data_IF_024710458567
#
_entry.id   IF_024710458567
#
_cell.length_a   1.000
_cell.length_b   1.000
_cell.length_c   1.000
_cell.angle_alpha   90.00
_cell.angle_beta   90.00
_cell.angle_gamma   90.00
#
_symmetry.space_group_name_H-M   'P 1'
#
loop_
_entity.id
_entity.type
_entity.pdbx_description
1 polymer ?
#
# COMPACT_ATOMS: atom_id res chain seq x y z
N UNK A 1 32.18 26.88 40.53
CA UNK A 1 30.91 25.81 40.30
C UNK A 1 30.88 25.87 38.88
N UNK A 2 31.72 24.88 38.47
CA UNK A 2 31.89 24.30 37.28
C UNK A 2 31.06 23.85 36.71
N UNK A 3 29.69 23.93 35.63
CA UNK A 3 28.72 22.58 35.28
C UNK A 3 29.65 21.60 33.86
N UNK A 4 29.88 20.77 34.27
CA UNK A 4 30.46 19.62 33.44
C UNK A 4 29.15 19.62 32.76
N UNK A 5 29.06 19.72 31.15
CA UNK A 5 28.30 19.40 29.86
C UNK A 5 28.90 18.04 29.88
N UNK A 6 27.77 17.00 29.83
CA UNK A 6 27.44 15.77 29.41
C UNK A 6 27.23 15.75 27.37
N UNK A 7 28.11 14.69 26.84
CA UNK A 7 27.76 14.56 25.42
C UNK A 7 26.69 14.32 24.99
N UNK A 8 25.97 14.55 24.08
CA UNK A 8 24.63 14.05 23.78
C UNK A 8 24.73 12.75 23.28
N UNK A 9 24.63 11.31 23.68
CA UNK A 9 24.50 10.04 23.19
C UNK A 9 23.82 9.77 22.12
N UNK A 10 23.96 10.06 20.65
CA UNK A 10 23.48 9.60 19.52
C UNK A 10 23.50 8.39 19.51
N UNK A 11 22.35 7.64 19.50
CA UNK A 11 21.89 6.15 19.47
C UNK A 11 22.08 5.93 17.89
N UNK A 12 22.50 4.79 17.49
CA UNK A 12 22.95 4.54 15.94
C UNK A 12 21.30 3.80 15.71
N UNK A 13 20.93 4.60 14.99
CA UNK A 13 19.86 4.15 13.75
C UNK A 13 19.96 2.44 13.71
N UNK A 14 18.98 1.84 14.45
CA UNK A 14 19.03 0.41 14.45
C UNK A 14 18.67 0.18 12.84
N UNK A 15 20.00 -0.95 12.03
CA UNK A 15 19.73 -1.75 10.98
C UNK A 15 19.03 -2.60 10.80
N UNK A 16 17.64 -2.39 11.88
CA UNK A 16 16.56 -3.62 11.71
C UNK A 16 14.95 -2.95 11.12
N UNK A 17 15.07 -1.63 10.89
CA UNK A 17 14.02 -1.09 10.08
C UNK A 17 13.73 -1.37 8.69
N UNK A 18 14.74 -1.98 8.08
CA UNK A 18 14.94 -2.64 6.89
C UNK A 18 14.23 -3.55 5.96
N UNK A 19 14.16 -4.62 6.88
CA UNK A 19 13.00 -6.06 6.64
C UNK A 19 12.11 -5.81 6.70
N UNK A 20 11.19 -4.85 7.62
CA UNK A 20 9.49 -4.98 7.45
C UNK A 20 8.78 -4.77 6.17
N UNK A 21 9.38 -4.64 5.33
CA UNK A 21 8.18 -4.58 3.78
C UNK A 21 8.52 -5.08 2.92
N UNK A 22 8.88 -6.38 3.29
CA UNK A 22 8.79 -7.75 2.72
C UNK A 22 7.92 -9.16 3.21
N UNK A 23 7.03 -8.65 3.53
CA UNK A 23 6.40 -9.67 4.44
C UNK A 23 4.27 -10.11 4.08
N UNK A 24 4.37 -9.47 3.11
CA UNK A 24 3.20 -9.64 2.06
C UNK A 24 2.88 -10.12 0.89
N UNK A 25 3.62 -11.81 0.74
CA UNK A 25 3.47 -12.42 -0.71
C UNK A 25 3.54 -13.81 0.04
N UNK A 26 2.34 -14.50 -0.70
CA UNK A 26 2.20 -15.92 -0.20
C UNK A 26 1.55 -16.37 1.00
N UNK A 27 0.52 -16.58 0.90
CA UNK A 27 -0.53 -17.79 0.89
C UNK A 27 -1.60 -18.04 0.27
N UNK A 28 -1.14 -18.79 -0.61
CA UNK A 28 -1.54 -19.09 -1.74
C UNK A 28 -1.73 -20.81 -1.64
N UNK A 29 -2.38 -21.40 -0.84
CA UNK A 29 -3.15 -23.04 -0.38
C UNK A 29 -4.04 -23.38 -0.85
N UNK A 30 -4.28 -23.95 -1.78
CA UNK A 30 -5.59 -24.72 -2.98
C UNK A 30 -6.04 -25.55 -1.33
N UNK A 31 -7.51 -24.95 -1.63
CA UNK A 31 -8.34 -25.83 -1.18
C UNK A 31 -9.32 -26.20 -1.81
N UNK A 32 -9.21 -27.76 -2.08
CA UNK A 32 -9.48 -28.43 -3.12
C UNK A 32 -11.12 -28.46 -2.19
N UNK A 33 -12.20 -28.21 -2.94
CA UNK A 33 -13.71 -28.56 -2.21
C UNK A 33 -14.55 -29.77 -3.30
N UNK A 34 -14.25 -30.49 -3.08
CA UNK A 34 -15.27 -31.78 -3.77
C UNK A 34 -16.56 -31.22 -3.31
N UNK A 35 -18.00 -31.37 -4.27
CA UNK A 35 -18.56 -31.35 -4.71
C UNK A 35 -19.53 -32.63 -4.25
N UNK A 36 -20.40 -32.39 -2.81
CA UNK A 36 -21.35 -33.56 -2.41
C UNK A 36 -22.49 -33.05 -3.30
N UNK A 37 -23.14 -34.25 -4.59
CA UNK A 37 -24.23 -34.07 -4.95
C UNK A 37 -24.53 -35.19 -4.79
N UNK A 38 -25.96 -34.75 -3.50
CA UNK A 38 -26.91 -35.99 -3.11
C UNK A 38 -28.14 -35.25 -3.28
N UNK A 39 -28.45 -35.83 -4.61
CA UNK A 39 -29.95 -35.40 -5.07
C UNK A 39 -30.78 -36.50 -5.01
N UNK A 40 -31.93 -36.83 -4.18
CA UNK A 40 -33.21 -37.98 -4.28
C UNK A 40 -34.00 -37.15 -3.54
N UNK A 41 -34.78 -36.67 -5.13
CA UNK A 41 -36.57 -36.90 -5.13
C UNK A 41 -37.18 -37.58 -5.57
N UNK A 42 -38.50 -38.54 -5.29
CA UNK A 42 -39.17 -37.41 -5.46
C UNK A 42 -40.68 -37.80 -4.73
N UNK A 43 -41.45 -37.24 -5.07
CA UNK A 43 -43.16 -37.17 -4.90
C UNK A 43 -43.74 -36.87 -3.51
N UNK A 44 -44.19 -35.79 -3.15
CA UNK A 44 -45.94 -35.59 -3.12
C UNK A 44 -46.59 -34.40 -3.25
N UNK A 45 -47.44 -34.17 -3.86
CA UNK A 45 -48.29 -33.32 -4.03
C UNK A 45 -48.64 -32.28 -3.42
N UNK A 46 -49.25 -31.58 -3.95
CA UNK A 46 -50.37 -30.68 -4.10
C UNK A 46 -51.11 -29.54 -2.69
N UNK A 47 -51.16 -28.47 -2.65
CA UNK A 47 -52.25 -27.30 -1.96
C UNK A 47 -51.53 -26.89 -0.65
N UNK A 48 -51.36 -25.41 -1.04
CA UNK A 48 -51.79 -24.34 -0.40
C UNK A 48 -50.83 -23.02 -0.62
N UNK A 49 -51.02 -21.88 -1.31
CA UNK A 49 -50.33 -20.66 -1.21
C UNK A 49 -50.79 -20.44 -0.17
N UNK A 50 -49.98 -19.87 0.78
CA UNK A 50 -50.05 -18.03 1.60
C UNK A 50 -49.11 -17.60 0.95
N UNK A 51 -50.01 -16.63 0.79
CA UNK A 51 -49.57 -14.97 0.02
C UNK A 51 -48.20 -14.93 0.15
N UNK A 52 -47.13 -14.79 -0.29
CA UNK A 52 -45.70 -13.86 -0.44
C UNK A 52 -45.23 -13.10 0.84
N UNK A 53 -44.90 -13.47 1.80
CA UNK A 53 -43.81 -12.58 2.39
C UNK A 53 -42.97 -12.07 1.46
N UNK A 54 -42.76 -11.25 1.23
CA UNK A 54 -41.87 -10.51 0.69
C UNK A 54 -40.96 -10.48 2.22
N UNK A 55 -40.03 -11.61 2.49
CA UNK A 55 -39.17 -11.48 3.49
C UNK A 55 -37.78 -10.25 2.70
N UNK A 56 -38.04 -8.96 3.42
CA UNK A 56 -36.93 -8.51 3.71
C UNK A 56 -35.72 -9.10 3.79
N UNK A 57 -34.99 -9.74 3.19
CA UNK A 57 -34.02 -10.65 3.63
C UNK A 57 -32.70 -9.39 3.82
N UNK A 58 -33.08 -9.26 5.65
CA UNK A 58 -32.11 -8.59 6.76
C UNK A 58 -30.32 -8.83 6.24
N UNK A 59 -30.35 -8.11 5.51
CA UNK A 59 -28.87 -8.14 4.80
C UNK A 59 -27.79 -7.94 5.75
N UNK A 60 -26.77 -9.29 6.36
CA UNK A 60 -26.25 -9.28 6.76
C UNK A 60 -25.15 -7.82 6.76
N UNK A 61 -24.61 -7.41 8.11
CA UNK A 61 -23.46 -6.58 7.95
C UNK A 61 -22.85 -6.20 7.39
N UNK A 62 -21.81 -7.23 6.68
CA UNK A 62 -21.32 -7.67 5.65
C UNK A 62 -21.61 -7.51 4.04
N UNK A 63 -22.93 -7.65 3.81
CA UNK A 63 -23.57 -7.18 3.06
C UNK A 63 -23.89 -5.89 2.67
N UNK A 64 -24.57 -5.00 3.83
CA UNK A 64 -25.06 -3.92 3.60
C UNK A 64 -23.54 -2.87 3.90
N UNK A 65 -22.21 -3.36 4.33
CA UNK A 65 -21.21 -2.66 4.12
C UNK A 65 -20.41 -2.87 2.75
N UNK A 66 -20.49 -3.75 2.28
CA UNK A 66 -19.95 -4.08 0.67
C UNK A 66 -20.75 -2.75 -0.40
N UNK A 67 -22.28 -2.87 -0.28
CA UNK A 67 -23.03 -2.27 -0.97
C UNK A 67 -23.04 -0.76 -0.51
N UNK A 68 -23.24 -0.19 0.84
CA UNK A 68 -22.21 1.33 0.77
C UNK A 68 -20.79 1.72 0.15
N UNK A 69 -19.89 0.45 0.16
CA UNK A 69 -18.81 0.91 -1.14
C UNK A 69 -19.00 0.79 -2.18
N UNK A 70 -19.70 -0.07 -2.52
CA UNK A 70 -20.42 -0.02 -4.30
C UNK A 70 -21.19 1.56 -4.59
N UNK A 71 -21.95 1.74 -3.97
CA UNK A 71 -22.63 2.69 -3.57
C UNK A 71 -22.07 4.30 -3.92
N UNK A 72 -20.64 4.23 -2.63
CA UNK A 72 -19.72 5.31 -3.08
C UNK A 72 -18.85 5.37 -3.72
N UNK A 73 -18.79 4.15 -4.80
CA UNK A 73 -17.83 4.43 -5.93
C UNK A 73 -18.53 5.10 -6.84
N UNK A 74 -19.84 4.40 -7.41
CA UNK A 74 -20.90 5.53 -7.95
C UNK A 74 -21.09 6.75 -8.42
N UNK A 75 -21.42 7.13 -6.68
CA UNK A 75 -21.32 8.69 -6.22
C UNK A 75 -19.74 9.53 -6.25
N UNK A 76 -18.85 8.41 -6.17
CA UNK A 76 -17.28 9.42 -6.29
C UNK A 76 -17.49 9.95 -8.10
N UNK A 77 -17.43 8.64 -8.99
CA UNK A 77 -17.45 8.86 -9.86
C UNK A 77 -18.29 10.07 -10.99
N UNK A 78 -19.35 10.32 -10.26
CA UNK A 78 -19.92 11.12 -10.53
C UNK A 78 -19.30 12.90 -10.55
N UNK A 79 -18.06 12.59 -9.88
CA UNK A 79 -17.52 14.02 -9.07
C UNK A 79 -16.49 14.83 -10.29
N UNK A 80 -16.86 16.30 -10.18
CA UNK A 80 -15.65 16.58 -11.20
C UNK A 80 -14.48 16.14 -10.85
N UNK A 81 -13.77 15.93 -12.21
CA UNK A 81 -11.91 15.29 -12.14
C UNK A 81 -11.87 14.10 -11.67
N UNK A 82 -13.04 13.40 -11.56
CA UNK A 82 -12.88 11.82 -10.89
C UNK A 82 -12.78 11.36 -12.73
N UNK A 83 -11.82 10.66 -12.90
CA UNK A 83 -12.05 9.63 -14.15
C UNK A 83 -12.11 8.17 -13.51
N UNK A 84 -13.16 7.16 -14.51
CA UNK A 84 -13.50 5.90 -14.29
C UNK A 84 -12.81 4.94 -15.35
N UNK A 85 -12.09 4.12 -15.22
CA UNK A 85 -11.34 3.40 -16.27
C UNK A 85 -12.36 2.75 -16.59
N UNK A 86 -11.79 1.53 -17.53
CA UNK A 86 -13.00 0.33 -17.72
C UNK A 86 -12.41 -0.74 -16.82
N UNK A 87 -11.61 -1.00 -15.98
CA UNK A 87 -11.58 -1.93 -14.89
C UNK A 87 -12.57 -1.53 -13.55
N UNK A 88 -12.73 -0.41 -13.81
CA UNK A 88 -13.69 0.02 -12.75
C UNK A 88 -12.60 1.06 -11.39
N UNK A 89 -11.70 1.25 -11.81
CA UNK A 89 -10.59 2.05 -11.22
C UNK A 89 -11.09 3.53 -11.42
N UNK A 90 -11.28 4.00 -10.45
CA UNK A 90 -11.14 5.59 -10.29
C UNK A 90 -10.15 6.53 -9.85
N UNK A 91 -9.63 7.35 -10.57
CA UNK A 91 -8.75 8.06 -10.21
C UNK A 91 -8.68 9.69 -10.15
N UNK A 92 -8.35 10.42 -9.68
CA UNK A 92 -8.25 11.97 -9.96
C UNK A 92 -7.04 12.51 -9.76
N UNK A 93 -6.80 13.39 -10.96
CA UNK A 93 -5.30 14.24 -10.95
C UNK A 93 -5.38 15.22 -10.06
N UNK A 94 -4.14 15.14 -9.07
CA UNK A 94 -4.02 16.23 -7.95
C UNK A 94 -3.51 17.50 -8.25
N UNK A 95 -1.96 16.95 -9.24
CA UNK A 95 -0.95 17.80 -9.57
C UNK A 95 -0.20 16.88 -10.68
N UNK A 96 -0.06 17.34 -11.78
CA UNK A 96 0.65 16.65 -12.95
C UNK A 96 1.99 16.66 -12.94
N UNK A 97 2.72 15.37 -13.77
CA UNK A 97 4.14 15.22 -13.38
C UNK A 97 4.68 15.00 -14.53
N UNK A 98 6.14 15.60 -15.01
CA UNK A 98 6.88 15.50 -16.09
C UNK A 98 7.38 14.70 -16.18
N UNK A 99 7.72 13.81 -15.61
CA UNK A 99 8.70 12.74 -16.02
C UNK A 99 8.60 11.58 -16.48
N UNK A 100 8.63 10.21 -16.43
CA UNK A 100 8.21 8.95 -17.24
C UNK A 100 7.11 8.47 -16.51
N UNK A 101 6.51 8.16 -17.28
CA UNK A 101 5.41 6.83 -16.69
C UNK A 101 6.08 5.69 -16.65
N UNK A 102 5.61 4.82 -15.35
CA UNK A 102 6.27 3.72 -15.00
C UNK A 102 5.43 2.07 -15.83
N UNK A 103 6.00 1.72 -16.60
CA UNK A 103 5.44 -0.01 -16.77
C UNK A 103 5.78 -0.91 -15.41
N UNK A 104 4.54 -1.87 -16.09
CA UNK A 104 4.64 -3.20 -14.57
C UNK A 104 5.81 -3.48 -14.32
N UNK A 105 6.86 -3.51 -15.12
CA UNK A 105 8.08 -4.13 -14.81
C UNK A 105 9.41 -3.03 -14.08
N UNK A 106 8.53 -2.01 -13.88
CA UNK A 106 9.10 -0.54 -12.97
C UNK A 106 9.30 -0.86 -12.18
N UNK A 107 10.20 -0.22 -11.04
CA UNK A 107 10.53 -0.27 -9.96
C UNK A 107 10.07 1.65 -9.74
N UNK A 108 9.27 1.70 -8.56
CA UNK A 108 8.57 3.10 -8.25
C UNK A 108 8.75 3.45 -7.03
N UNK A 109 9.05 4.31 -6.49
CA UNK A 109 9.19 5.35 -5.58
C UNK A 109 8.03 5.45 -4.94
N UNK A 110 7.22 5.79 -4.14
CA UNK A 110 6.07 6.77 -3.50
C UNK A 110 5.79 7.41 -2.37
N UNK A 111 5.08 8.20 -2.23
CA UNK A 111 4.67 8.34 -0.66
C UNK A 111 3.07 8.39 -1.22
N UNK A 112 2.62 8.04 0.21
CA UNK A 112 0.68 7.52 0.08
C UNK A 112 0.39 7.81 1.30
N UNK A 113 -0.92 8.13 1.45
CA UNK A 113 -2.22 7.81 2.53
C UNK A 113 -3.17 7.01 2.27
N UNK A 114 -3.32 5.57 2.46
CA UNK A 114 -4.40 4.51 2.08
C UNK A 114 -5.29 4.69 3.51
N UNK A 115 -6.36 4.99 2.89
CA UNK A 115 -8.10 5.38 3.34
C UNK A 115 -8.69 4.54 3.49
N UNK A 116 -9.98 4.31 4.61
CA UNK A 116 -11.42 3.62 3.95
C UNK A 116 -11.97 4.83 3.31
N UNK A 117 -13.28 4.67 2.53
CA UNK A 117 -14.61 5.60 2.30
C UNK A 117 -14.82 6.34 3.31
N UNK A 118 -14.70 5.99 5.08
CA UNK A 118 -15.46 6.93 6.29
C UNK A 118 -14.01 8.03 6.51
N UNK A 119 -12.81 8.02 5.82
CA UNK A 119 -11.81 8.68 6.29
C UNK A 119 -10.42 8.06 7.51
N UNK A 120 -10.82 6.98 7.35
CA UNK A 120 -9.88 6.07 8.52
C UNK A 120 -8.78 5.58 7.52
N UNK A 121 -7.52 6.28 8.26
CA UNK A 121 -6.64 6.15 7.91
C UNK A 121 -5.60 4.61 8.12
N UNK A 122 -5.67 3.56 7.32
CA UNK A 122 -5.30 2.08 7.93
C UNK A 122 -3.58 2.09 7.49
N UNK A 123 -3.15 2.90 6.67
CA UNK A 123 -1.81 2.58 6.50
C UNK A 123 -1.06 3.84 5.51
N UNK A 124 0.42 4.47 5.51
CA UNK A 124 0.59 5.93 5.21
C UNK A 124 2.24 5.51 5.61
N UNK A 125 2.65 6.41 4.71
CA UNK A 125 4.38 5.98 4.28
C UNK A 125 4.83 7.30 5.44
N UNK A 126 3.89 8.54 5.88
CA UNK A 126 4.25 9.37 7.48
C UNK A 126 4.23 7.90 8.86
N UNK A 127 3.31 7.19 8.87
CA UNK A 127 3.43 6.51 10.00
C UNK A 127 4.54 5.06 10.02
N UNK A 128 4.67 4.52 8.97
CA UNK A 128 5.23 3.77 8.93
C UNK A 128 6.81 3.95 8.27
N UNK A 129 7.04 4.57 7.35
CA UNK A 129 8.82 5.57 6.97
C UNK A 129 8.99 6.42 7.04
N UNK A 130 8.31 7.30 8.88
CA UNK A 130 8.76 8.59 8.66
C UNK A 130 8.56 9.90 7.90
N UNK A 131 7.99 9.52 6.80
CA UNK A 131 7.46 10.08 5.70
C UNK A 131 8.38 10.28 4.11
N UNK A 132 8.95 9.58 4.41
CA UNK A 132 10.13 8.99 3.43
C UNK A 132 9.63 8.49 2.18
N UNK A 133 9.51 8.09 1.06
CA UNK A 133 8.92 7.56 0.16
C UNK A 133 9.48 5.96 -0.07
N UNK A 134 8.06 5.33 -0.55
CA UNK A 134 8.95 3.49 -0.16
C UNK A 134 8.90 3.37 -1.27
N UNK A 135 10.07 2.10 -1.77
CA UNK A 135 10.33 1.44 -3.13
C UNK A 135 9.81 0.11 -3.18
N UNK A 136 9.44 -0.27 -4.24
CA UNK A 136 8.90 -0.93 -4.78
C UNK A 136 8.36 -1.70 -6.29
N UNK A 137 8.96 -3.02 -6.45
CA UNK A 137 8.48 -3.73 -8.12
C UNK A 137 6.72 -3.20 -8.13
N UNK A 138 6.44 -2.57 -9.44
CA UNK A 138 4.81 -2.50 -9.38
C UNK A 138 4.13 -3.82 -9.65
N UNK A 139 4.99 -4.37 -10.48
CA UNK A 139 3.91 -6.12 -10.21
C UNK A 139 3.77 -6.68 -8.70
N UNK A 140 4.40 -6.36 -7.69
CA UNK A 140 3.97 -7.09 -6.56
C UNK A 140 3.19 -6.37 -6.20
N UNK A 141 2.09 -5.36 -6.00
CA UNK A 141 0.98 -5.00 -5.68
C UNK A 141 0.04 -5.22 -6.26
N UNK A 142 -1.36 -4.22 -5.60
CA UNK A 142 -2.83 -5.08 -5.47
C UNK A 142 -2.82 -4.50 -7.11
N UNK A 143 -3.86 -4.89 -8.10
CA UNK A 143 -4.14 -4.53 -9.48
C UNK A 143 -4.37 -3.21 -9.58
N UNK A 144 -5.55 -2.59 -8.62
CA UNK A 144 -5.96 -1.41 -9.00
C UNK A 144 -4.58 -0.34 -8.50
N UNK A 145 -3.14 -0.36 -8.09
CA UNK A 145 -2.00 0.16 -8.10
C UNK A 145 -1.69 0.05 -9.03
N UNK A 146 -0.93 -1.45 -9.61
CA UNK A 146 -0.75 -1.48 -10.95
C UNK A 146 -1.25 -0.90 -11.52
N UNK A 147 -2.38 -0.64 -11.93
CA UNK A 147 -2.81 0.05 -12.99
C UNK A 147 -2.76 1.44 -12.74
N UNK A 148 -3.32 2.25 -11.85
CA UNK A 148 -3.20 3.19 -11.22
C UNK A 148 -1.69 4.01 -11.01
N UNK A 149 -0.87 3.40 -11.28
CA UNK A 149 0.72 4.15 -11.20
C UNK A 149 1.26 4.57 -12.80
N UNK A 150 0.54 2.79 -13.38
CA UNK A 150 0.75 3.50 -14.96
C UNK A 150 0.11 4.27 -15.69
N UNK A 151 -0.74 5.42 -15.09
CA UNK A 151 -1.63 6.11 -15.63
C UNK A 151 -0.69 7.52 -15.12
N UNK A 152 0.01 7.50 -14.06
CA UNK A 152 0.77 8.72 -13.39
C UNK A 152 2.21 9.09 -13.62
N UNK A 153 2.44 10.11 -14.07
CA UNK A 153 4.16 10.57 -14.23
C UNK A 153 4.84 10.98 -13.14
N UNK A 154 5.84 10.15 -13.02
CA UNK A 154 7.20 11.01 -12.10
C UNK A 154 6.76 12.55 -11.80
N UNK A 155 6.78 12.41 -10.70
CA UNK A 155 6.47 14.13 -9.95
C UNK A 155 4.93 14.27 -9.78
N UNK A 156 3.78 13.29 -10.75
CA UNK A 156 2.62 13.65 -10.23
C UNK A 156 2.71 13.28 -8.85
N UNK A 157 0.78 13.90 -8.77
CA UNK A 157 0.39 13.47 -7.52
C UNK A 157 -1.18 13.51 -7.62
N UNK A 158 -2.01 12.05 -7.60
CA UNK A 158 -3.11 11.18 -7.79
C UNK A 158 -4.14 10.90 -6.79
N UNK A 159 -5.03 10.71 -6.38
CA UNK A 159 -5.94 10.46 -5.48
C UNK A 159 -6.55 8.98 -6.26
N UNK A 160 -6.06 7.72 -6.19
CA UNK A 160 -6.97 6.65 -6.49
C UNK A 160 -7.74 5.84 -5.83
N UNK A 161 -9.28 5.37 -6.26
CA UNK A 161 -9.82 5.04 -5.94
C UNK A 161 -10.01 3.46 -6.01
N UNK A 162 -9.45 2.91 -5.31
CA UNK A 162 -9.84 1.16 -5.80
C UNK A 162 -10.87 0.77 -5.12
N UNK A 163 -12.35 0.15 -6.02
CA UNK A 163 -12.65 -1.18 -6.41
C UNK A 163 -12.01 -2.16 -5.02
N UNK A 164 -13.27 -2.89 -4.14
CA UNK A 164 -12.80 -4.07 -3.53
C UNK A 164 -11.91 -4.90 -4.50
N UNK A 165 -12.24 -5.23 -5.63
CA UNK A 165 -12.11 -6.35 -6.71
C UNK A 165 -10.91 -6.12 -7.51
N UNK A 166 -10.01 -5.01 -7.11
CA UNK A 166 -8.54 -4.39 -7.28
C UNK A 166 -7.97 -4.37 -6.26
N UNK A 167 -8.46 -4.20 -5.50
CA UNK A 167 -7.74 -4.87 -3.87
C UNK A 167 -7.52 -5.99 -3.13
N UNK A 168 -8.50 -6.00 -1.95
CA UNK A 168 -8.05 -6.64 -1.38
C UNK A 168 -9.07 -8.16 -1.47
N UNK A 169 -10.37 -7.38 -2.44
CA UNK A 169 -11.47 -8.38 -2.27
C UNK A 169 -12.41 -8.78 -0.83
N UNK A 170 -12.61 -9.62 -1.04
CA UNK A 170 -13.46 -10.71 -0.24
C UNK A 170 -12.80 -10.77 1.56
N UNK A 171 -11.51 -10.73 1.60
CA UNK A 171 -10.30 -10.93 2.23
C UNK A 171 -10.41 -9.67 3.71
N UNK A 172 -10.75 -10.16 4.39
CA UNK A 172 -10.34 -9.40 5.98
C UNK A 172 -8.38 -8.86 5.91
N UNK A 173 -8.28 -7.83 5.68
CA UNK A 173 -6.32 -7.43 5.82
C UNK A 173 -6.45 -6.26 6.75
N UNK A 174 -5.81 -6.81 8.25
CA UNK A 174 -5.54 -6.69 9.32
C UNK A 174 -7.14 -5.22 9.79
N UNK A 175 -6.55 -3.98 9.63
CA UNK A 175 -7.76 -2.97 9.65
C UNK A 175 -8.74 -2.87 9.14
N UNK A 176 -8.45 -3.66 7.19
CA UNK A 176 -9.11 -3.16 6.62
C UNK A 176 -10.61 -4.65 6.32
N UNK A 177 -11.80 -3.89 6.67
CA UNK A 177 -12.79 -5.17 6.34
C UNK A 177 -13.09 -5.97 4.95
N UNK A 178 -13.43 -6.70 4.68
CA UNK A 178 -14.26 -7.37 3.52
C UNK A 178 -15.13 -6.65 2.51
N UNK A 179 -14.51 -6.73 1.19
CA UNK A 179 -15.25 -5.88 0.38
C UNK A 179 -14.80 -4.24 0.24
N UNK A 180 -14.21 -3.56 1.06
CA UNK A 180 -13.39 -2.17 1.54
C UNK A 180 -13.21 -1.80 0.15
N UNK A 181 -13.81 -0.48 -0.55
CA UNK A 181 -13.16 0.38 -1.40
C UNK A 181 -12.03 1.23 -0.37
N UNK A 182 -10.99 1.07 -0.88
CA UNK A 182 -9.75 2.15 -0.46
C UNK A 182 -9.62 3.11 -1.37
N UNK A 183 -9.28 4.21 -0.71
CA UNK A 183 -9.00 5.61 -1.20
C UNK A 183 -7.32 5.85 -1.12
N UNK A 184 -6.52 5.73 -2.16
CA UNK A 184 -5.09 6.41 -1.97
C UNK A 184 -4.69 7.62 -2.17
N UNK A 185 -4.36 8.82 -1.53
CA UNK A 185 -3.58 9.85 -2.14
C UNK A 185 -1.92 8.97 -2.36
N UNK A 186 -1.88 9.46 -3.41
CA UNK A 186 0.03 8.91 -4.14
C UNK A 186 0.67 9.92 -4.64
N UNK A 187 1.69 10.62 -4.41
CA UNK A 187 2.51 10.90 -5.05
C UNK A 187 3.77 9.76 -5.59
N UNK A 188 4.03 9.66 -6.71
CA UNK A 188 4.88 9.28 -7.20
C UNK A 188 6.28 10.03 -7.69
N UNK A 189 7.16 9.76 -7.11
CA UNK A 189 8.15 10.40 -6.78
C UNK A 189 9.14 9.81 -7.50
N UNK A 190 9.46 8.78 -8.32
CA UNK A 190 10.79 8.14 -8.78
C UNK A 190 10.32 6.81 -9.50
N UNK A 191 10.71 6.88 -11.21
CA UNK A 191 10.55 5.62 -11.46
C UNK A 191 11.65 4.86 -12.12
N UNK A 192 11.99 4.00 -11.71
CA UNK A 192 13.26 3.00 -12.34
C UNK A 192 13.11 1.96 -12.98
N UNK A 193 14.17 1.50 -13.64
CA UNK A 193 14.05 -0.20 -13.85
C UNK A 193 14.82 -0.54 -13.42
N UNK A 194 14.89 -1.91 -13.14
CA UNK A 194 15.70 -3.29 -12.28
C UNK A 194 16.99 -2.51 -12.77
N UNK A 195 17.43 -2.31 -13.76
CA UNK A 195 19.11 -2.30 -13.90
C UNK A 195 19.24 -0.66 -13.11
N UNK A 196 18.56 0.43 -12.99
CA UNK A 196 19.03 1.66 -12.78
C UNK A 196 18.29 1.29 -11.00
N UNK A 197 17.07 0.41 -10.58
CA UNK A 197 17.63 0.54 -9.11
C UNK A 197 18.91 -0.32 -8.62
N UNK A 198 19.23 -1.46 -9.28
CA UNK A 198 20.28 -2.09 -8.52
C UNK A 198 21.74 -1.18 -8.51
N UNK A 199 21.63 -0.38 -9.29
CA UNK A 199 23.22 0.84 -9.47
C UNK A 199 23.24 1.63 -8.39
N UNK A 200 21.44 2.09 -7.89
CA UNK A 200 21.34 2.84 -6.66
C UNK A 200 21.85 2.17 -5.54
N UNK A 201 21.28 1.02 -5.56
CA UNK A 201 21.62 0.36 -4.23
C UNK A 201 22.99 -0.12 -4.09
N UNK A 202 23.61 -0.68 -5.60
CA UNK A 202 25.36 0.03 -5.06
C UNK A 202 25.97 0.89 -5.00
N UNK A 203 25.65 2.40 -5.10
CA UNK A 203 26.08 3.52 -5.04
C UNK A 203 26.28 3.77 -3.86
N UNK A 204 24.70 3.04 -2.90
CA UNK A 204 24.37 3.99 -1.42
C UNK A 204 25.37 2.65 -0.64
N UNK A 205 25.59 1.25 -1.06
CA UNK A 205 26.26 0.49 -0.36
C UNK A 205 27.79 1.04 -0.47
N UNK A 206 28.33 1.54 -1.46
CA UNK A 206 29.06 2.14 -1.41
C UNK A 206 29.86 3.21 -0.87
N UNK A 207 28.73 4.03 -0.62
CA UNK A 207 28.66 5.31 0.35
C UNK A 207 28.84 5.20 1.68
N UNK A 208 27.81 4.18 1.75
CA UNK A 208 28.24 3.10 3.40
C UNK A 208 29.50 2.96 3.79
N UNK A 209 29.95 2.11 3.30
CA UNK A 209 31.11 1.65 3.28
C UNK A 209 32.01 2.74 3.41
N UNK A 210 32.62 3.55 2.56
CA UNK A 210 32.99 4.72 2.32
C UNK A 210 33.12 6.00 3.72
N UNK A 211 31.89 6.44 3.97
CA UNK A 211 31.46 6.73 5.33
C UNK A 211 32.18 5.72 7.13
N UNK A 212 31.74 4.21 6.65
CA UNK A 212 31.81 3.80 7.97
C UNK A 212 33.47 3.29 7.76
N UNK A 213 34.46 4.09 6.76
CA UNK A 213 35.71 3.51 6.39
C UNK A 213 36.74 5.52 7.36
N UNK A 214 35.26 6.22 7.09
CA UNK A 214 36.15 7.19 7.53
C UNK A 214 35.52 7.45 8.93
N UNK A 215 34.79 7.06 9.12
CA UNK A 215 34.66 7.22 10.97
C UNK A 215 35.56 6.27 11.42
N UNK A 216 35.72 5.26 11.04
CA UNK A 216 36.86 4.39 11.56
C UNK A 216 38.11 4.55 12.22
N UNK A 217 38.51 5.58 10.77
CA UNK A 217 40.07 6.61 10.71
C UNK A 217 39.90 7.79 11.74
N UNK A 218 38.86 8.62 12.05
CA UNK A 218 38.72 9.64 12.36
C UNK A 218 39.16 9.15 14.01
N UNK A 219 38.05 7.79 14.35
CA UNK A 219 38.22 6.86 16.06
C UNK A 219 39.71 6.65 16.18
N UNK A 220 40.15 6.46 15.15
CA UNK A 220 41.74 5.70 15.21
C UNK A 220 42.80 6.97 15.67
N UNK A 221 42.29 8.75 15.34
CA UNK A 221 43.52 9.16 15.65
C UNK A 221 43.96 9.34 16.89
N UNK A 222 44.83 9.03 17.19
CA UNK A 222 45.34 9.56 19.41
C UNK A 222 44.72 10.68 19.64
N UNK A 223 44.30 10.95 20.61
CA UNK A 223 43.84 12.66 21.07
C UNK A 223 45.71 13.02 21.57
N UNK A 224 46.04 14.03 20.62
CA UNK A 224 47.08 14.68 20.65
C UNK A 224 47.04 15.70 21.53
N UNK A 225 48.00 14.94 22.77
CA UNK A 225 47.94 15.39 24.02
C UNK A 225 48.64 17.11 24.08
N UNK A 226 47.74 17.82 24.62
CA UNK A 226 48.27 19.45 24.85
C UNK A 226 49.45 19.17 25.56
N UNK A 227 50.43 19.92 25.29
CA UNK A 227 51.61 20.39 26.21
C UNK A 227 51.32 21.25 27.18
N UNK A 228 51.57 20.63 28.46
CA UNK A 228 51.21 21.27 29.99
C UNK A 228 52.42 22.15 29.65
N UNK A 229 51.96 23.37 30.06
CA UNK A 229 53.40 24.61 30.35
C UNK A 229 52.95 25.22 31.87
#
# INVERSE_FOLDING_TARGET
MTQTLLPHNEQPVSLAKMFFALLIVMLLAACNREANNNFKNPDAAADNAPAAVIQTAEQSPDTQYAEQNRQWLVENGKKDGVTTTASGLQYQVKKEGEGKSPTINDIVSVKYTGKLIDGTVFDSTDKNNGGEAITFPLAGVVKGWQEGLQLMKEGSQHTLFLPAALAYGEQPVGTIPPNSTLVFDVELVKVMTEAEALAEIEKLKAAQAAAAQQAAEQAAQPAEQTPQQ
#
